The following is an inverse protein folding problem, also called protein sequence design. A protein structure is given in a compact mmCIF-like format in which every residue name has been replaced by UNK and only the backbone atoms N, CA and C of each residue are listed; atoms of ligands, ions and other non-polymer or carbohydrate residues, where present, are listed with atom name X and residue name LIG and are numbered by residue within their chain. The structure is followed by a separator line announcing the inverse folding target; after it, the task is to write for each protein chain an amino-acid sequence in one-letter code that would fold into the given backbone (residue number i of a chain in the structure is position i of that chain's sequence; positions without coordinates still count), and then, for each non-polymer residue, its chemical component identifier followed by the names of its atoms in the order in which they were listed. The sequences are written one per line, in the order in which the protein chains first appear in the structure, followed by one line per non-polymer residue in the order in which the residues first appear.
data_IF_220304404044
#
_entry.id   IF_220304404044
#
_cell.length_a   1.000
_cell.length_b   1.000
_cell.length_c   1.000
_cell.angle_alpha   90.00
_cell.angle_beta   90.00
_cell.angle_gamma   90.00
#
_symmetry.space_group_name_H-M   'P 1'
#
loop_
_entity.id
_entity.type
_entity.pdbx_description
1 polymer ?
#
# COMPACT_ATOMS: atom_id res chain seq x y z
N UNK A 1 16.44 -6.21 -8.92
CA UNK A 1 16.93 -5.27 -7.34
C UNK A 1 15.52 -4.71 -6.90
N UNK A 2 15.31 -5.05 -5.52
CA UNK A 2 13.86 -4.90 -4.52
C UNK A 2 14.57 -4.42 -3.65
N UNK A 3 14.12 -2.79 -3.34
CA UNK A 3 14.12 -1.95 -1.95
C UNK A 3 12.93 -2.19 -1.09
N UNK A 4 13.00 -2.55 -0.03
CA UNK A 4 11.75 -2.26 1.08
C UNK A 4 12.06 -2.09 2.15
N UNK A 5 11.41 -0.73 2.83
CA UNK A 5 11.28 0.11 3.91
C UNK A 5 10.05 0.21 4.65
N UNK A 6 9.65 0.05 5.85
CA UNK A 6 8.73 0.53 6.62
C UNK A 6 8.53 2.02 6.35
N UNK A 7 7.29 2.55 6.67
CA UNK A 7 6.35 4.09 6.24
C UNK A 7 6.65 4.30 4.95
N UNK A 8 6.51 5.80 4.65
CA UNK A 8 6.72 6.41 3.03
C UNK A 8 8.24 6.63 3.42
N UNK A 9 9.23 5.63 3.09
CA UNK A 9 10.71 6.16 3.07
C UNK A 9 11.09 5.74 1.81
N UNK A 10 10.34 6.37 0.46
CA UNK A 10 10.34 6.56 -1.35
C UNK A 10 11.71 6.65 -1.67
N UNK A 11 12.40 7.59 -1.11
CA UNK A 11 13.68 8.71 -1.48
C UNK A 11 14.89 7.24 -1.03
N UNK A 12 14.77 7.14 0.17
CA UNK A 12 15.63 6.00 1.12
C UNK A 12 15.74 4.58 0.26
N UNK A 13 14.20 4.21 -0.17
CA UNK A 13 14.07 2.91 -0.79
C UNK A 13 15.32 3.38 -2.44
N UNK A 14 14.83 4.19 -3.08
CA UNK A 14 15.49 4.28 -4.42
C UNK A 14 16.70 4.42 -4.36
N UNK A 15 17.73 5.30 -3.43
CA UNK A 15 18.56 4.90 -2.71
C UNK A 15 19.45 3.96 -2.79
N UNK A 16 18.68 2.80 -2.10
CA UNK A 16 19.39 1.47 -1.26
C UNK A 16 19.04 0.77 -2.96
N UNK A 17 18.52 0.80 -3.89
CA UNK A 17 17.97 0.36 -5.34
C UNK A 17 19.59 1.10 -6.11
N UNK A 18 19.55 1.89 -5.94
CA UNK A 18 20.14 2.86 -7.29
C UNK A 18 21.91 2.17 -6.79
N UNK A 19 22.22 1.86 -5.71
CA UNK A 19 23.98 1.81 -5.04
C UNK A 19 24.08 -0.03 -5.99
N UNK A 20 22.93 -0.54 -5.41
CA UNK A 20 22.88 -1.92 -6.13
C UNK A 20 23.05 -2.28 -7.93
N UNK A 21 22.14 -1.18 -8.39
CA UNK A 21 22.44 -1.16 -9.25
C UNK A 21 23.19 -0.32 -9.93
N UNK A 22 24.01 0.66 -10.34
CA UNK A 22 25.47 1.10 -10.13
C UNK A 22 26.16 -0.19 -9.77
N UNK A 23 26.09 -0.90 -9.35
CA UNK A 23 27.39 -1.96 -9.06
C UNK A 23 27.31 -3.36 -9.79
N UNK A 24 25.69 -3.50 -9.79
CA UNK A 24 25.36 -4.54 -11.34
C UNK A 24 25.60 -3.90 -12.58
N UNK A 25 25.76 -2.52 -13.21
CA UNK A 25 25.65 -1.96 -14.01
C UNK A 25 27.12 -2.00 -14.29
N UNK A 26 27.99 -1.73 -13.75
CA UNK A 26 29.63 -1.57 -13.60
C UNK A 26 30.21 -3.01 -14.05
N UNK A 27 29.61 -4.14 -13.15
CA UNK A 27 29.93 -5.44 -13.54
C UNK A 27 29.39 -6.10 -14.73
N UNK A 28 27.72 -5.66 -15.27
CA UNK A 28 26.91 -6.84 -16.45
C UNK A 28 27.15 -5.92 -17.53
N UNK A 29 26.99 -4.84 -17.44
CA UNK A 29 27.03 -3.33 -18.53
C UNK A 29 25.41 -3.53 -18.86
N UNK A 30 24.75 -3.28 -17.93
CA UNK A 30 23.05 -2.87 -18.77
C UNK A 30 22.73 -2.29 -20.45
N UNK A 31 22.25 -3.02 -20.67
CA UNK A 31 21.51 -2.39 -21.71
C UNK A 31 20.39 -1.30 -21.47
N UNK A 32 21.33 -0.06 -21.73
CA UNK A 32 21.13 1.48 -21.91
C UNK A 32 21.09 2.36 -23.30
N UNK A 33 20.17 3.03 -23.47
CA UNK A 33 19.96 4.34 -24.75
C UNK A 33 19.85 5.60 -24.28
N UNK A 34 20.29 5.94 -24.83
CA UNK A 34 20.40 7.78 -24.35
C UNK A 34 19.13 8.75 -24.48
N UNK A 35 17.88 8.08 -25.08
CA UNK A 35 17.34 8.59 -25.90
C UNK A 35 15.78 7.73 -25.07
N UNK A 36 16.03 6.88 -24.66
CA UNK A 36 14.81 6.09 -24.47
C UNK A 36 15.03 5.39 -22.64
N UNK A 37 16.40 5.35 -22.58
CA UNK A 37 16.70 5.00 -21.24
C UNK A 37 17.03 3.44 -20.96
N UNK A 38 16.81 2.21 -19.92
CA UNK A 38 16.97 1.02 -19.86
C UNK A 38 16.22 0.42 -20.58
N UNK A 39 16.77 -0.39 -21.24
CA UNK A 39 15.94 -1.08 -22.36
C UNK A 39 15.86 -2.58 -21.91
N UNK A 40 14.47 -2.45 -21.37
CA UNK A 40 14.15 -3.71 -20.77
C UNK A 40 13.15 -4.77 -21.99
N UNK A 41 13.32 -5.67 -21.44
CA UNK A 41 12.30 -7.03 -21.72
C UNK A 41 10.86 -7.06 -22.04
N UNK A 42 10.85 -5.98 -20.98
CA UNK A 42 8.94 -6.06 -21.24
C UNK A 42 8.87 -4.68 -21.67
N UNK A 43 8.17 -4.19 -21.97
CA UNK A 43 8.05 -2.70 -22.95
C UNK A 43 7.15 -2.06 -22.15
N UNK A 44 6.82 -2.45 -20.82
CA UNK A 44 6.19 -1.53 -20.14
C UNK A 44 7.06 -0.70 -19.25
N UNK A 45 8.45 -1.35 -19.28
CA UNK A 45 9.44 -0.79 -17.89
C UNK A 45 10.72 0.32 -18.88
N UNK A 46 10.05 0.31 -19.89
CA UNK A 46 11.61 1.10 -20.95
C UNK A 46 11.60 2.44 -20.18
N UNK A 47 12.53 2.92 -20.28
CA UNK A 47 13.05 4.60 -19.19
C UNK A 47 13.44 4.04 -18.42
N UNK A 48 12.70 4.54 -17.41
CA UNK A 48 13.94 4.66 -15.76
C UNK A 48 13.95 2.76 -15.16
N UNK A 49 13.01 2.01 -16.29
CA UNK A 49 12.83 0.83 -15.46
C UNK A 49 12.74 0.13 -13.83
N UNK A 50 12.29 1.66 -13.60
CA UNK A 50 11.90 1.61 -12.07
C UNK A 50 10.54 1.41 -11.02
N UNK A 51 9.88 0.79 -10.72
CA UNK A 51 8.77 0.86 -10.14
C UNK A 51 8.59 1.17 -8.31
N UNK A 52 8.10 2.59 -8.11
CA UNK A 52 8.04 2.43 -7.03
C UNK A 52 6.75 2.34 -6.69
N UNK A 53 6.65 1.66 -5.04
CA UNK A 53 5.54 1.19 -5.34
C UNK A 53 4.68 1.67 -3.74
N UNK A 54 3.83 2.23 -3.07
CA UNK A 54 3.37 2.14 -1.41
C UNK A 54 2.17 1.18 -1.22
N UNK A 55 2.45 0.61 -0.11
CA UNK A 55 1.27 -0.25 0.56
C UNK A 55 0.75 0.69 1.49
N UNK A 56 -0.86 0.57 1.11
CA UNK A 56 -1.82 1.65 2.12
C UNK A 56 -2.60 0.93 2.16
N UNK A 57 -3.58 0.70 3.51
CA UNK A 57 -4.20 0.56 4.60
C UNK A 57 -5.44 0.91 4.54
N UNK A 58 -7.10 0.93 3.50
CA UNK A 58 -7.70 2.28 3.29
C UNK A 58 -9.10 1.23 3.71
N UNK A 59 -8.96 1.20 5.00
CA UNK A 59 -10.37 0.32 4.99
C UNK A 59 -11.66 1.35 5.24
N UNK A 60 -11.44 2.73 5.41
CA UNK A 60 -12.43 3.14 5.96
C UNK A 60 -13.21 3.94 4.62
N UNK A 61 -12.36 4.02 3.71
CA UNK A 61 -12.47 4.71 2.19
C UNK A 61 -12.83 3.42 1.72
N UNK A 62 -12.87 1.97 1.52
CA UNK A 62 -13.27 0.79 1.28
C UNK A 62 -14.74 0.73 1.76
N UNK A 63 -14.76 0.89 3.40
CA UNK A 63 -16.56 0.71 3.88
C UNK A 63 -17.03 2.33 3.44
N UNK A 64 -16.90 3.00 3.01
CA UNK A 64 -17.27 4.14 2.37
C UNK A 64 -17.89 4.65 1.18
N UNK A 65 -17.50 3.26 0.26
CA UNK A 65 -17.66 2.69 -1.13
C UNK A 65 -16.16 3.79 -1.91
N UNK A 66 -15.13 4.50 -1.01
CA UNK A 66 -14.62 5.17 -1.96
C UNK A 66 -13.39 5.48 -3.05
N UNK A 67 -13.02 3.78 -2.70
CA UNK A 67 -12.05 3.28 -3.58
C UNK A 67 -11.89 3.44 -4.99
N UNK A 68 -13.34 2.98 -5.91
CA UNK A 68 -13.47 3.17 -7.10
C UNK A 68 -13.24 4.76 -7.86
N UNK A 69 -13.82 5.46 -6.98
CA UNK A 69 -13.12 6.79 -7.51
C UNK A 69 -11.84 7.25 -7.38
N UNK A 70 -11.33 6.78 -6.11
CA UNK A 70 -9.92 6.73 -5.90
C UNK A 70 -8.71 6.75 -6.88
N UNK A 71 -9.67 4.84 -7.54
CA UNK A 71 -8.83 4.42 -8.46
C UNK A 71 -8.94 5.43 -9.65
N UNK A 72 -9.62 5.89 -10.17
CA UNK A 72 -10.52 6.80 -11.24
C UNK A 72 -9.37 7.34 -11.55
N UNK A 73 -9.20 8.50 -10.40
CA UNK A 73 -8.71 9.57 -9.85
C UNK A 73 -6.77 9.15 -10.36
N UNK A 74 -6.30 8.24 -9.26
CA UNK A 74 -5.51 7.17 -9.85
C UNK A 74 -4.65 7.42 -10.85
N UNK A 75 -5.47 6.89 -11.75
CA UNK A 75 -5.07 6.48 -12.98
C UNK A 75 -5.09 7.67 -13.95
N UNK A 76 -5.52 8.48 -14.06
CA UNK A 76 -5.45 9.64 -14.98
C UNK A 76 -3.88 10.25 -14.26
N UNK A 77 -3.44 10.32 -13.22
CA UNK A 77 -2.11 10.76 -12.69
C UNK A 77 -1.10 9.94 -13.34
N UNK A 78 -1.24 8.85 -13.99
CA UNK A 78 -0.21 7.80 -14.66
C UNK A 78 -0.06 6.66 -13.21
N UNK A 79 -0.80 6.52 -12.38
CA UNK A 79 -0.45 5.68 -11.25
C UNK A 79 -1.54 4.09 -11.40
N UNK A 80 -1.50 3.84 -10.90
CA UNK A 80 -2.88 2.25 -10.72
C UNK A 80 -2.60 1.76 -8.99
N UNK A 81 -3.49 1.74 -8.32
CA UNK A 81 -4.06 1.37 -6.91
C UNK A 81 -4.65 -0.03 -7.63
N UNK A 82 -4.11 -1.07 -7.10
CA UNK A 82 -4.63 -1.98 -6.73
C UNK A 82 -4.64 -2.88 -5.41
N UNK A 83 -4.94 -4.02 -5.17
CA UNK A 83 -4.91 -5.21 -4.51
C UNK A 83 -3.62 -5.22 -3.90
N UNK A 84 -3.02 -5.25 -2.85
CA UNK A 84 -1.84 -5.78 -2.71
C UNK A 84 -1.99 -7.27 -2.04
N UNK A 85 -3.27 -7.75 -1.72
CA UNK A 85 -3.46 -9.37 -0.99
C UNK A 85 -4.80 -10.18 -1.88
N UNK A 86 -4.90 -11.11 -2.24
CA UNK A 86 -6.20 -11.17 -2.77
C UNK A 86 -6.06 -11.03 -4.26
N UNK A 87 -7.46 -11.48 -4.94
CA UNK A 87 -7.48 -11.31 -6.12
C UNK A 87 -8.57 -10.02 -6.62
N UNK A 88 -8.69 -9.63 -7.65
CA UNK A 88 -10.06 -8.42 -7.61
C UNK A 88 -10.05 -7.63 -7.04
N UNK A 89 -10.92 -6.72 -7.11
CA UNK A 89 -11.54 -5.46 -6.26
C UNK A 89 -11.54 -5.44 -4.82
N UNK A 90 -11.72 -6.41 -4.31
CA UNK A 90 -11.45 -6.99 -2.36
C UNK A 90 -10.30 -7.14 -2.32
N UNK A 91 -9.44 -6.21 -1.91
CA UNK A 91 -8.27 -6.97 -1.51
C UNK A 91 -8.05 -7.25 0.29
N UNK A 92 -7.62 -8.34 0.83
CA UNK A 92 -7.48 -9.02 1.82
C UNK A 92 -7.26 -7.86 2.83
N UNK A 93 -7.85 -7.20 3.68
CA UNK A 93 -7.75 -6.60 5.06
C UNK A 93 -7.43 -4.89 4.59
N UNK A 94 -8.20 -4.70 3.32
CA UNK A 94 -8.32 -3.72 3.09
C UNK A 94 -6.65 -2.79 2.65
N UNK A 95 -5.94 -3.80 2.11
CA UNK A 95 -4.41 -3.43 1.48
C UNK A 95 -4.36 -3.14 -0.32
N UNK A 96 -3.91 -1.73 0.02
CA UNK A 96 -3.75 -1.53 -1.48
C UNK A 96 -2.16 -1.19 -1.69
N UNK A 97 -1.80 -1.68 -2.79
CA UNK A 97 -0.56 -0.65 -3.64
C UNK A 97 -0.65 0.29 -4.09
N UNK A 98 -0.26 0.93 -4.23
CA UNK A 98 0.06 2.25 -5.32
C UNK A 98 0.83 1.79 -5.88
N UNK A 99 0.70 2.14 -7.22
CA UNK A 99 2.28 1.94 -8.03
C UNK A 99 2.41 3.31 -9.12
N UNK A 100 3.52 3.34 -9.96
CA UNK A 100 3.91 4.29 -11.03
C UNK A 100 3.78 3.17 -12.09
N UNK A 101 3.01 4.01 -13.16
CA UNK A 101 2.79 3.18 -14.23
C UNK A 101 3.35 3.67 -15.57
N UNK A 102 4.39 4.74 -15.38
CA UNK A 102 4.26 5.82 -16.47
C UNK A 102 6.27 5.41 -16.05
N UNK A 103 7.07 5.06 -17.53
CA UNK A 103 8.79 4.84 -17.00
C UNK A 103 8.90 5.53 -17.94
N UNK A 104 8.63 5.87 -19.47
CA UNK A 104 9.38 6.71 -20.30
C UNK A 104 9.09 8.01 -20.31
N UNK A 105 9.59 8.60 -20.42
CA UNK A 105 9.52 9.84 -20.51
C UNK A 105 9.41 11.03 -19.60
N UNK A 106 10.38 10.34 -18.14
CA UNK A 106 9.91 10.89 -17.09
C UNK A 106 11.30 10.75 -16.12
N UNK A 107 11.59 11.77 -15.16
CA UNK A 107 12.54 11.11 -14.25
C UNK A 107 12.49 10.06 -13.10
N UNK A 108 13.03 9.45 -12.42
CA UNK A 108 12.90 8.84 -11.37
C UNK A 108 12.57 9.72 -10.04
N UNK A 109 12.86 10.16 -10.41
CA UNK A 109 12.57 12.05 -8.54
C UNK A 109 11.49 12.24 -9.23
N UNK A 110 10.85 12.45 -10.50
CA UNK A 110 9.65 12.81 -10.47
C UNK A 110 8.90 11.62 -9.96
N UNK A 111 9.26 10.65 -10.84
CA UNK A 111 7.90 9.36 -10.63
C UNK A 111 7.85 9.41 -8.96
N UNK A 112 8.84 9.89 -7.96
CA UNK A 112 8.55 9.10 -6.92
C UNK A 112 8.29 10.25 -5.96
N UNK A 113 8.63 11.79 -6.65
CA UNK A 113 7.68 12.80 -5.89
C UNK A 113 6.31 12.71 -6.47
N UNK A 114 5.60 12.35 -7.41
CA UNK A 114 4.63 12.35 -8.17
C UNK A 114 4.00 10.94 -6.53
N UNK A 115 4.49 10.18 -6.51
CA UNK A 115 3.58 9.03 -5.82
C UNK A 115 4.05 9.29 -4.78
N UNK A 116 5.00 9.64 -3.74
CA UNK A 116 5.08 10.32 -2.31
C UNK A 116 3.66 10.97 -2.20
N UNK A 117 3.81 12.11 -2.84
CA UNK A 117 2.57 13.49 -2.78
C UNK A 117 0.79 12.71 -2.90
N UNK A 118 0.95 11.91 -3.90
CA UNK A 118 -0.48 11.23 -4.15
C UNK A 118 -0.48 10.27 -3.11
N UNK A 119 0.20 9.83 -2.29
CA UNK A 119 -0.01 8.89 -1.11
C UNK A 119 -0.61 9.73 -0.01
N UNK A 120 0.54 10.72 0.22
CA UNK A 120 0.10 11.71 1.60
C UNK A 120 -0.85 12.26 1.51
N UNK A 121 -1.70 12.68 -0.14
CA UNK A 121 -3.07 13.03 0.11
C UNK A 121 -3.85 12.19 0.00
N UNK A 122 -3.87 10.26 -0.20
CA UNK A 122 -4.35 9.17 0.23
C UNK A 122 -4.95 9.10 2.16
N UNK A 123 -3.68 9.42 2.22
CA UNK A 123 -3.51 9.03 3.85
C UNK A 123 -4.26 10.13 4.43
N UNK A 124 -4.24 11.57 4.05
CA UNK A 124 -5.41 12.54 4.82
C UNK A 124 -6.94 12.05 4.56
N UNK A 125 -7.16 11.99 2.73
CA UNK A 125 -8.31 11.22 2.82
C UNK A 125 -8.83 10.19 3.80
N UNK A 126 -8.16 9.09 3.79
CA UNK A 126 -8.39 7.68 4.48
C UNK A 126 -8.81 8.44 6.47
N UNK A 127 -7.77 9.10 6.49
CA UNK A 127 -7.44 9.77 7.79
C UNK A 127 -9.23 10.61 7.97
N UNK A 128 -9.81 11.40 7.31
CA UNK A 128 -10.97 12.29 7.19
C UNK A 128 -11.90 11.48 7.26
N UNK A 129 -12.04 10.32 6.52
CA UNK A 129 -12.76 8.87 5.98
C UNK A 129 -12.91 8.68 7.20
N UNK A 130 -11.63 7.92 8.56
CA UNK A 130 -12.14 7.46 9.62
C UNK A 130 -13.06 7.94 10.43
N UNK A 131 -12.17 9.57 10.69
CA UNK A 131 -13.43 10.47 11.52
C UNK A 131 -15.23 10.11 11.54
N UNK A 132 -15.33 10.61 10.26
CA UNK A 132 -16.81 10.44 9.26
C UNK A 132 -17.60 9.12 9.93
N UNK A 133 -16.86 7.58 9.69
CA UNK A 133 -16.84 6.54 10.36
C UNK A 133 -17.21 6.48 11.73
N UNK A 134 -16.66 6.85 12.34
CA UNK A 134 -16.46 7.26 13.56
C UNK A 134 -17.97 7.77 14.38
N UNK A 135 -18.77 8.32 13.29
CA UNK A 135 -19.59 9.28 14.02
C UNK A 135 -21.34 8.55 13.84
N UNK A 136 -21.06 7.34 13.02
CA UNK A 136 -21.93 6.19 12.54
C UNK A 136 -22.00 5.15 13.61
N UNK A 137 -23.21 5.13 14.02
CA UNK A 137 -23.51 4.20 15.10
C UNK A 137 -23.34 2.92 14.60
N UNK A 138 -23.80 2.21 13.14
CA UNK A 138 -23.93 0.43 12.90
C UNK A 138 -21.71 0.61 12.38
N UNK A 139 -21.47 1.69 11.97
CA UNK A 139 -19.86 1.53 12.32
C UNK A 139 -19.30 1.11 13.76
N UNK A 140 -19.66 1.76 14.55
CA UNK A 140 -19.58 1.62 16.13
C UNK A 140 -19.82 0.45 16.25
N UNK A 141 -21.21 -0.13 16.09
CA UNK A 141 -21.33 -2.03 16.52
C UNK A 141 -20.52 -2.84 15.33
N UNK A 142 -20.03 -2.23 14.33
CA UNK A 142 -19.24 -3.45 13.67
C UNK A 142 -17.76 -3.73 14.25
N UNK A 143 -17.49 -2.25 14.65
CA UNK A 143 -15.88 -2.05 15.60
C UNK A 143 -16.04 -3.21 16.60
N UNK A 144 -17.26 -2.61 17.79
CA UNK A 144 -16.67 -3.59 18.77
C UNK A 144 -17.37 -5.19 18.79
N UNK A 145 -17.95 -5.49 17.83
CA UNK A 145 -18.20 -6.98 17.06
C UNK A 145 -16.99 -7.42 16.59
N UNK A 146 -16.34 -7.12 15.20
CA UNK A 146 -14.82 -6.99 15.35
C UNK A 146 -13.78 -7.68 16.21
N UNK A 147 -13.79 -6.56 17.23
CA UNK A 147 -12.69 -6.37 18.32
C UNK A 147 -13.06 -8.01 19.34
N UNK A 148 -14.53 -8.31 19.35
CA UNK A 148 -15.10 -9.40 19.89
C UNK A 148 -15.32 -10.74 19.41
N UNK A 149 -14.89 -10.50 18.41
CA UNK A 149 -14.43 -11.91 17.41
C UNK A 149 -13.25 -12.06 17.07
N UNK A 150 -12.04 -11.19 17.22
CA UNK A 150 -10.78 -11.17 17.51
C UNK A 150 -10.18 -11.93 18.71
N UNK A 151 -11.39 -11.68 19.91
CA UNK A 151 -10.86 -12.14 21.25
C UNK A 151 -11.73 -13.26 21.55
N UNK A 152 -12.58 -13.74 20.97
CA UNK A 152 -13.42 -15.23 21.55
C UNK A 152 -13.22 -15.85 20.50
N UNK A 153 -13.26 -16.06 19.24
CA UNK A 153 -13.35 -17.02 18.07
C UNK A 153 -12.32 -18.17 18.34
N UNK A 154 -12.42 -19.57 18.07
CA UNK A 154 -11.74 -19.90 18.63
C UNK A 154 -10.63 -20.63 17.29
N UNK A 155 -11.66 -20.92 15.82
CA UNK A 155 -11.03 -20.77 14.69
C UNK A 155 -11.36 -19.49 14.06
N UNK A 156 -10.50 -18.88 13.11
CA UNK A 156 -10.69 -18.29 12.12
C UNK A 156 -10.07 -18.02 11.27
N UNK A 157 -10.54 -17.79 10.00
CA UNK A 157 -9.50 -17.88 8.54
C UNK A 157 -8.57 -16.49 8.43
N UNK A 158 -7.54 -16.74 7.67
CA UNK A 158 -7.18 -15.61 7.49
C UNK A 158 -7.38 -14.15 7.12
N UNK A 159 -8.65 -14.28 6.31
CA UNK A 159 -9.07 -13.12 5.37
C UNK A 159 -10.15 -12.62 6.64
N UNK A 160 -10.96 -13.47 7.16
CA UNK A 160 -11.66 -13.10 8.79
C UNK A 160 -10.56 -12.28 9.51
N UNK A 161 -9.58 -12.82 9.95
CA UNK A 161 -8.60 -12.11 10.99
C UNK A 161 -8.00 -10.83 10.08
N UNK A 162 -7.74 -10.73 9.11
CA UNK A 162 -7.48 -9.35 8.17
C UNK A 162 -8.40 -8.19 8.16
N UNK A 163 -9.48 -8.94 8.09
CA UNK A 163 -11.32 -8.19 7.36
C UNK A 163 -11.11 -7.46 9.10
N UNK A 164 -11.48 -8.36 10.12
CA UNK A 164 -11.76 -7.79 11.65
C UNK A 164 -10.50 -6.97 11.59
N UNK A 165 -9.23 -7.26 11.69
CA UNK A 165 -8.67 -6.17 12.54
C UNK A 165 -8.35 -5.14 11.00
N UNK A 166 -8.21 -5.09 10.10
CA UNK A 166 -8.36 -3.58 9.42
C UNK A 166 -9.67 -2.99 10.14
N UNK A 167 -11.06 -3.17 10.48
CA UNK A 167 -12.22 -2.74 11.19
C UNK A 167 -11.09 -1.82 12.51
N UNK A 168 -10.45 -2.90 13.84
CA UNK A 168 -10.30 -2.21 15.01
C UNK A 168 -9.19 -1.90 15.04
N UNK A 169 -7.99 -1.55 13.65
CA UNK A 169 -7.00 -0.84 13.30
C UNK A 169 -7.55 1.09 13.31
N UNK A 170 -8.93 0.90 12.68
CA UNK A 170 -9.89 2.33 12.90
C UNK A 170 -9.90 2.62 14.77
N UNK A 171 -10.72 1.87 15.42
CA UNK A 171 -10.90 2.04 16.53
C UNK A 171 -10.01 2.10 17.66
N UNK A 172 -8.60 1.97 16.82
CA UNK A 172 -7.27 1.91 18.21
C UNK A 172 -6.40 3.19 17.59
N UNK A 173 -6.57 3.37 16.20
CA UNK A 173 -6.60 5.07 15.83
C UNK A 173 -7.66 6.00 16.20
N UNK A 174 -8.73 6.21 16.64
CA UNK A 174 -9.69 6.80 17.30
C UNK A 174 -9.27 6.73 19.16
N UNK A 175 -8.56 5.87 19.61
CA UNK A 175 -7.89 5.99 21.09
C UNK A 175 -9.56 4.94 21.31
N UNK A 176 -10.43 4.29 20.99
CA UNK A 176 -11.09 3.13 21.19
C UNK A 176 -10.25 2.20 22.24
N UNK A 177 -9.47 1.80 21.66
CA UNK A 177 -8.43 0.66 22.44
C UNK A 177 -7.40 1.43 22.73
N UNK A 178 -6.94 0.35 23.86
CA UNK A 178 -5.49 1.32 24.34
C UNK A 178 -4.71 -0.48 24.29
N UNK A 179 -4.44 -0.48 22.55
CA UNK A 179 -3.42 -1.27 22.01
C UNK A 179 -2.67 -0.90 21.00
N UNK A 180 -1.05 -0.89 21.43
CA UNK A 180 -0.07 -0.61 20.54
C UNK A 180 0.16 -0.85 19.01
N UNK A 181 -0.06 0.65 18.04
CA UNK A 181 -0.61 0.45 16.74
C UNK A 181 0.40 -1.15 16.04
N UNK A 182 2.01 -0.61 16.78
CA UNK A 182 3.30 -1.26 16.06
C UNK A 182 2.67 -2.90 16.41
N UNK A 183 2.46 -3.39 17.50
CA UNK A 183 1.96 -4.85 17.67
C UNK A 183 0.60 -5.09 16.85
N UNK A 184 -0.06 -4.48 16.56
CA UNK A 184 -1.44 -4.53 15.47
C UNK A 184 -0.62 -4.89 14.13
N UNK A 185 0.45 -4.06 13.34
CA UNK A 185 1.05 -4.43 12.44
C UNK A 185 2.03 -5.52 12.11
N UNK A 186 2.55 -5.79 13.64
CA UNK A 186 3.13 -7.35 13.43
C UNK A 186 2.45 -8.02 13.31
N UNK A 187 0.96 -8.18 14.22
CA UNK A 187 0.43 -9.45 13.60
C UNK A 187 0.32 -9.59 11.90
N UNK A 188 0.13 -8.10 11.32
CA UNK A 188 -0.40 -8.67 9.69
C UNK A 188 0.81 -9.54 8.99
N UNK A 189 1.78 -9.39 9.72
CA UNK A 189 2.93 -9.85 8.90
C UNK A 189 2.96 -11.18 9.75
N UNK A 190 2.99 -11.71 10.67
CA UNK A 190 3.67 -12.90 11.62
C UNK A 190 2.69 -13.95 11.25
N UNK A 191 1.12 -13.15 10.83
CA UNK A 191 0.56 -14.50 10.64
C UNK A 191 0.03 -14.66 9.29
N UNK A 192 0.75 -14.64 8.55
CA UNK A 192 0.47 -14.67 7.20
C UNK A 192 0.63 -16.12 6.87
N UNK A 193 -0.19 -16.52 5.54
CA UNK A 193 0.11 -18.38 5.80
C UNK A 193 1.22 -18.71 5.59
N UNK A 194 2.23 -18.41 4.92
CA UNK A 194 3.06 -18.39 4.03
C UNK A 194 4.50 -18.46 5.71
N UNK A 195 3.69 -17.80 6.66
CA UNK A 195 4.52 -17.95 8.10
C UNK A 195 3.95 -18.87 9.25
N UNK A 196 3.20 -19.36 9.00
CA UNK A 196 2.48 -20.85 9.47
C UNK A 196 3.25 -21.44 9.00
#
# INVERSE_FOLDING_TARGET
IQALLPGLELTRCHELADRLDTILDEALGLSFDTKLGYLTQCPTNIGTAMRGSVVLQLPAMRILGRIRHLSNTVSRLGLVLSGAYGEGDSPIGSLYLLTNQVTLGISEEAALGNLDALAKSIIEQEREARKELMENLSFQDMLWRSCGTLKSARVMSFQEFMEALSVVKIGIAAGEFDLPMNTVNELIFSLQPATL
#
